data_IF_036332548171
#
_entry.id   IF_036332548171
#
_cell.length_a   1.000
_cell.length_b   1.000
_cell.length_c   1.000
_cell.angle_alpha   90.00
_cell.angle_beta   90.00
_cell.angle_gamma   90.00
#
_symmetry.space_group_name_H-M   'P 1'
#
loop_
_entity.id
_entity.type
_entity.pdbx_description
1 polymer ?
#
# COMPACT_ATOMS: atom_id res chain seq x y z
N UNK A 1 0.36 37.49 41.83
CA UNK A 1 0.20 38.85 41.30
C UNK A 1 -0.11 37.93 39.74
N UNK A 2 -1.65 38.43 39.52
CA UNK A 2 -2.00 38.02 37.90
C UNK A 2 -1.62 38.87 36.77
N UNK A 3 -0.95 38.20 35.84
CA UNK A 3 -0.90 38.98 34.46
C UNK A 3 -1.42 37.56 33.27
N UNK A 4 -2.58 38.33 33.02
CA UNK A 4 -3.50 38.04 31.66
C UNK A 4 -2.59 38.58 30.46
N UNK A 5 -3.20 37.66 29.52
CA UNK A 5 -2.82 38.49 27.99
C UNK A 5 -2.44 37.68 27.26
N UNK A 6 -2.05 37.54 26.07
CA UNK A 6 -3.83 37.72 25.12
C UNK A 6 -3.40 36.62 24.07
N UNK A 7 -4.37 36.17 23.55
CA UNK A 7 -4.30 35.63 22.66
C UNK A 7 -4.51 36.34 21.32
N UNK A 8 -3.51 36.00 20.11
CA UNK A 8 -3.73 36.52 18.81
C UNK A 8 -3.63 35.48 17.41
N UNK A 9 -5.02 35.25 17.09
CA UNK A 9 -4.94 34.71 16.06
C UNK A 9 -4.47 35.31 14.94
N UNK A 10 -3.71 34.64 14.29
CA UNK A 10 -3.39 35.81 12.81
C UNK A 10 -4.32 34.47 11.57
N UNK A 11 -4.98 34.95 11.06
CA UNK A 11 -5.56 33.83 10.04
C UNK A 11 -4.81 34.81 8.95
N UNK A 12 -3.67 34.11 8.56
CA UNK A 12 -2.77 35.00 7.52
C UNK A 12 -3.51 34.34 5.86
N UNK A 13 -4.55 35.63 5.17
CA UNK A 13 -5.57 35.00 3.99
C UNK A 13 -4.34 35.43 2.72
N UNK A 14 -3.67 34.39 2.18
CA UNK A 14 -2.70 34.97 1.63
C UNK A 14 -3.12 36.17 -0.09
N UNK A 15 -2.37 36.12 -0.42
CA UNK A 15 -2.49 37.02 -1.66
C UNK A 15 -2.88 36.27 -2.81
N UNK A 16 -3.85 36.22 -3.08
CA UNK A 16 -4.49 35.98 -4.85
C UNK A 16 -3.64 36.47 -5.44
N UNK A 17 -2.35 36.05 -5.72
CA UNK A 17 -1.58 36.52 -7.14
C UNK A 17 -2.12 36.01 -8.55
N UNK A 18 -2.56 37.35 -9.31
CA UNK A 18 -2.78 37.18 -10.69
C UNK A 18 -2.09 35.99 -11.22
N UNK A 19 -2.67 35.38 -12.32
CA UNK A 19 -2.45 33.93 -13.43
C UNK A 19 -1.58 34.58 -14.04
N UNK A 20 -0.03 34.52 -14.55
CA UNK A 20 0.16 35.20 -15.58
C UNK A 20 -0.82 34.41 -16.96
N UNK A 21 -1.08 35.38 -17.58
CA UNK A 21 -1.39 35.37 -19.16
C UNK A 21 -0.66 34.74 -19.69
N UNK A 22 0.00 33.48 -19.86
CA UNK A 22 0.75 33.20 -21.01
C UNK A 22 0.42 33.20 -22.56
N UNK A 23 0.23 34.55 -22.71
CA UNK A 23 0.30 34.65 -23.93
C UNK A 23 1.83 33.99 -24.67
N UNK A 24 1.88 32.72 -24.57
CA UNK A 24 3.23 31.94 -25.18
C UNK A 24 2.92 31.90 -27.09
N UNK A 25 3.30 32.77 -27.74
CA UNK A 25 3.19 32.62 -29.09
C UNK A 25 4.20 32.22 -29.81
N UNK A 26 4.11 30.34 -29.20
CA UNK A 26 5.24 29.76 -29.58
C UNK A 26 4.46 29.31 -31.30
N UNK A 27 5.93 28.95 -32.24
CA UNK A 27 5.16 28.82 -33.69
C UNK A 27 3.78 27.65 -33.74
N UNK A 28 3.25 28.05 -34.02
CA UNK A 28 1.99 27.28 -35.22
C UNK A 28 2.22 26.32 -35.28
N UNK A 29 2.28 25.16 -34.27
CA UNK A 29 1.90 23.84 -34.72
C UNK A 29 0.53 23.41 -35.28
N UNK A 30 0.89 23.25 -36.55
CA UNK A 30 -0.09 22.47 -37.77
C UNK A 30 -0.61 21.95 -36.83
N UNK A 31 -2.27 21.75 -36.90
CA UNK A 31 -2.79 20.70 -36.63
C UNK A 31 -2.60 19.52 -37.17
N UNK A 32 -2.45 18.64 -36.64
CA UNK A 32 -2.36 17.52 -37.62
C UNK A 32 -3.68 16.93 -37.59
N UNK A 33 -4.07 16.84 -38.72
CA UNK A 33 -5.35 16.65 -39.88
C UNK A 33 -5.35 15.34 -39.56
N UNK A 34 -6.97 15.23 -39.60
CA UNK A 34 -7.59 13.61 -39.17
C UNK A 34 -6.95 13.11 -40.35
N UNK A 35 -6.00 12.31 -39.76
CA UNK A 35 -4.92 10.75 -40.33
C UNK A 35 -5.63 10.27 -39.41
N UNK A 36 -5.70 8.96 -39.97
CA UNK A 36 -6.64 8.15 -39.39
C UNK A 36 -5.32 7.36 -38.51
N UNK A 37 -4.73 7.46 -36.94
CA UNK A 37 -3.82 6.76 -36.45
C UNK A 37 -3.73 5.27 -37.26
N UNK A 38 -2.31 4.95 -37.99
CA UNK A 38 -1.99 3.85 -38.16
C UNK A 38 -2.22 2.52 -37.02
N UNK A 39 -3.27 1.79 -36.68
CA UNK A 39 -3.73 0.99 -35.70
C UNK A 39 -2.15 0.34 -35.47
N UNK A 40 -1.66 0.59 -34.22
CA UNK A 40 -0.59 0.30 -33.80
C UNK A 40 -0.56 -1.23 -33.66
N UNK A 41 -0.97 -2.17 -34.46
CA UNK A 41 -0.91 -4.02 -34.71
C UNK A 41 0.50 -3.87 -33.93
N UNK A 42 0.92 -3.30 -32.89
CA UNK A 42 1.42 -3.94 -31.53
C UNK A 42 0.50 -5.13 -31.66
N UNK A 43 1.14 -5.84 -31.85
CA UNK A 43 0.47 -7.56 -31.19
C UNK A 43 0.02 -7.38 -29.87
N UNK A 44 -0.56 -7.64 -29.39
CA UNK A 44 -1.12 -8.17 -27.89
C UNK A 44 -0.42 -9.65 -28.16
N UNK A 45 0.93 -9.99 -28.21
CA UNK A 45 1.27 -10.88 -27.70
C UNK A 45 1.47 -11.02 -26.17
N UNK A 46 0.46 -11.04 -25.38
CA UNK A 46 0.17 -11.46 -24.23
C UNK A 46 -0.21 -13.54 -24.87
N UNK A 47 0.77 -13.56 -24.96
CA UNK A 47 1.48 -14.96 -25.12
C UNK A 47 0.30 -16.09 -24.23
N UNK A 48 -0.51 -17.21 -24.26
CA UNK A 48 -0.89 -17.83 -23.72
C UNK A 48 -0.37 -17.56 -22.22
N UNK A 49 -1.25 -16.98 -21.36
CA UNK A 49 -1.50 -16.91 -20.00
C UNK A 49 -0.76 -18.33 -19.28
N UNK A 50 0.38 -18.36 -19.25
CA UNK A 50 0.99 -19.80 -18.37
C UNK A 50 -0.21 -20.26 -17.23
N UNK A 51 0.12 -21.33 -16.92
CA UNK A 51 -0.89 -21.77 -15.85
C UNK A 51 -0.79 -21.06 -14.95
N UNK A 52 -1.53 -20.73 -14.11
CA UNK A 52 -0.93 -19.42 -12.72
C UNK A 52 -0.75 -20.48 -12.34
N UNK A 53 0.62 -19.78 -12.03
CA UNK A 53 1.89 -20.70 -11.04
C UNK A 53 0.46 -21.08 -9.73
N UNK A 54 0.88 -21.96 -8.88
CA UNK A 54 -0.18 -22.73 -8.34
C UNK A 54 -1.08 -21.61 -7.28
N UNK A 55 -2.16 -21.50 -8.20
CA UNK A 55 -3.26 -20.43 -7.73
C UNK A 55 -3.07 -20.71 -6.40
N UNK A 56 -3.17 -19.54 -5.42
CA UNK A 56 -4.15 -19.45 -4.55
C UNK A 56 -4.74 -20.35 -3.77
N UNK A 57 -4.66 -21.94 -3.79
CA UNK A 57 -6.12 -22.67 -3.20
C UNK A 57 -5.23 -24.38 -2.63
N UNK A 58 -4.07 -23.90 -1.84
CA UNK A 58 -3.86 -24.42 -0.84
C UNK A 58 -3.97 -23.17 0.46
N UNK A 59 -5.24 -22.77 0.57
CA UNK A 59 -5.26 -22.52 1.84
C UNK A 59 -5.88 -23.58 2.60
N UNK A 60 -4.25 -23.05 3.80
CA UNK A 60 -3.90 -24.02 4.84
C UNK A 60 -5.23 -23.07 5.78
N UNK A 61 -6.24 -24.57 6.00
CA UNK A 61 -7.55 -24.42 6.84
C UNK A 61 -6.91 -24.06 8.29
N UNK A 62 -5.83 -24.81 8.77
CA UNK A 62 -5.16 -24.55 10.01
C UNK A 62 -4.51 -23.07 10.14
N UNK A 63 -4.24 -22.32 9.11
CA UNK A 63 -3.53 -21.36 9.44
C UNK A 63 -4.85 -20.16 9.45
N UNK A 64 -5.98 -20.41 8.74
CA UNK A 64 -7.03 -20.06 8.70
C UNK A 64 -7.50 -19.57 10.33
N UNK A 65 -7.63 -21.22 10.80
CA UNK A 65 -8.06 -21.54 12.23
C UNK A 65 -7.29 -20.61 13.07
N UNK A 66 -5.89 -20.49 12.94
CA UNK A 66 -5.05 -19.96 13.95
C UNK A 66 -5.36 -18.32 13.74
N UNK A 67 -5.40 -18.12 13.00
CA UNK A 67 -5.12 -16.50 12.57
C UNK A 67 -6.69 -15.76 12.94
N UNK A 68 -7.48 -16.42 12.77
CA UNK A 68 -9.24 -16.23 13.44
C UNK A 68 -9.41 -16.62 14.62
N UNK A 69 -8.63 -17.45 15.28
CA UNK A 69 -8.46 -17.44 17.12
C UNK A 69 -7.38 -16.39 17.45
N UNK A 70 -6.17 -16.03 17.05
CA UNK A 70 -5.67 -14.91 17.49
C UNK A 70 -6.64 -13.15 17.32
N UNK A 71 -7.57 -13.35 15.81
CA UNK A 71 -8.47 -11.82 16.05
C UNK A 71 -9.29 -12.17 17.04
N UNK A 72 -9.84 -13.19 17.47
CA UNK A 72 -10.80 -13.34 18.23
C UNK A 72 -10.40 -13.10 20.03
N UNK A 73 -8.87 -13.00 20.02
CA UNK A 73 -8.63 -12.93 21.21
C UNK A 73 -7.96 -11.09 21.17
N UNK A 74 -7.49 -10.53 19.89
CA UNK A 74 -6.87 -9.33 20.10
C UNK A 74 -8.14 -8.58 19.64
N UNK A 75 -8.77 -9.00 18.55
CA UNK A 75 -10.03 -7.83 17.95
C UNK A 75 -11.04 -8.99 17.72
N UNK A 76 -12.08 -8.67 18.78
CA UNK A 76 -13.39 -9.60 19.12
C UNK A 76 -14.41 -8.96 17.83
N UNK A 77 -14.16 -7.18 17.57
CA UNK A 77 -14.87 -6.66 17.03
C UNK A 77 -14.50 -7.27 15.33
N UNK A 78 -13.55 -7.34 15.24
CA UNK A 78 -12.75 -7.45 13.79
C UNK A 78 -13.18 -9.21 13.32
N UNK A 79 -13.30 -10.22 14.82
CA UNK A 79 -13.32 -11.54 13.96
C UNK A 79 -14.96 -11.40 14.03
N UNK A 80 -16.02 -11.13 14.50
CA UNK A 80 -17.63 -10.59 14.51
C UNK A 80 -17.65 -10.47 12.97
N UNK A 81 -17.44 -9.37 12.34
CA UNK A 81 -17.07 -8.56 11.06
C UNK A 81 -16.88 -9.45 9.75
N UNK A 82 -15.45 -10.52 10.17
CA UNK A 82 -15.15 -11.25 9.33
C UNK A 82 -15.98 -12.50 9.47
N UNK A 83 -16.16 -12.66 10.21
CA UNK A 83 -17.81 -13.96 10.55
C UNK A 83 -18.89 -13.54 9.81
N UNK A 84 -19.56 -12.22 10.03
CA UNK A 84 -20.82 -11.89 9.23
C UNK A 84 -20.01 -11.83 7.53
N UNK A 85 -19.40 -11.49 7.28
CA UNK A 85 -18.88 -11.12 5.57
C UNK A 85 -18.58 -12.47 4.94
N UNK A 86 -17.96 -13.66 5.73
CA UNK A 86 -17.74 -15.03 5.59
C UNK A 86 -19.22 -15.31 5.04
N UNK A 87 -20.24 -15.19 6.09
CA UNK A 87 -21.61 -15.88 5.41
C UNK A 87 -22.20 -14.80 4.54
N UNK A 88 -21.99 -13.35 4.57
CA UNK A 88 -23.16 -12.89 3.77
C UNK A 88 -22.54 -12.37 2.45
N UNK A 89 -20.99 -12.03 2.74
CA UNK A 89 -20.38 -11.73 1.23
C UNK A 89 -19.02 -12.76 0.76
N UNK A 90 -18.53 -13.83 0.83
CA UNK A 90 -17.26 -14.34 1.40
C UNK A 90 -16.39 -14.21 -0.15
N UNK A 91 -16.66 -13.74 -1.37
CA UNK A 91 -15.74 -12.92 -1.86
C UNK A 91 -15.04 -11.71 -1.16
N UNK A 92 -15.68 -11.31 -0.38
CA UNK A 92 -15.29 -9.62 0.03
C UNK A 92 -14.44 -10.32 1.50
N UNK A 93 -14.80 -11.20 2.54
CA UNK A 93 -14.11 -11.94 3.16
C UNK A 93 -13.03 -12.26 2.99
N UNK A 94 -13.16 -12.81 1.63
CA UNK A 94 -11.44 -13.53 1.22
C UNK A 94 -10.30 -12.77 1.16
N UNK A 95 -10.90 -11.73 0.50
CA UNK A 95 -10.24 -10.39 0.18
C UNK A 95 -9.65 -9.37 1.40
N UNK A 96 -10.35 -9.17 2.13
CA UNK A 96 -10.57 -8.70 3.54
C UNK A 96 -9.49 -9.99 4.65
N UNK A 97 -9.95 -10.71 4.70
CA UNK A 97 -9.04 -11.74 5.47
C UNK A 97 -8.17 -12.27 4.69
N UNK A 98 -7.35 -12.26 3.75
CA UNK A 98 -5.82 -12.64 2.98
C UNK A 98 -5.21 -11.38 3.29
N UNK A 99 -5.53 -10.19 3.40
CA UNK A 99 -5.07 -9.06 3.64
C UNK A 99 -4.47 -8.76 4.95
N UNK A 100 -5.20 -9.60 6.16
CA UNK A 100 -5.14 -9.73 7.39
C UNK A 100 -3.90 -10.75 7.30
N UNK A 101 -4.04 -12.00 6.76
CA UNK A 101 -2.86 -12.93 6.70
C UNK A 101 -1.91 -12.61 6.28
N UNK A 102 -1.71 -11.71 5.03
CA UNK A 102 -0.22 -10.93 4.83
C UNK A 102 0.17 -10.80 6.30
N UNK A 103 -0.82 -9.56 6.71
CA UNK A 103 -0.19 -9.28 8.49
C UNK A 103 0.33 -9.99 9.55
N UNK A 104 -0.35 -11.05 9.55
CA UNK A 104 -0.37 -12.38 10.59
C UNK A 104 0.86 -13.11 10.17
N UNK A 105 0.92 -13.26 9.46
CA UNK A 105 2.72 -13.71 9.16
C UNK A 105 3.93 -12.73 9.14
N UNK A 106 3.60 -11.42 9.92
CA UNK A 106 4.30 -10.37 9.96
C UNK A 106 4.41 -9.82 11.53
N UNK A 107 5.09 -10.08 12.29
CA UNK A 107 4.26 -10.29 13.87
C UNK A 107 5.07 -8.76 13.36
N UNK A 108 5.94 -7.82 12.94
CA UNK A 108 6.04 -6.78 13.56
C UNK A 108 5.21 -5.79 12.63
N UNK A 109 4.75 -6.35 11.85
CA UNK A 109 3.75 -5.49 10.99
C UNK A 109 2.04 -6.05 11.59
N UNK A 110 2.13 -6.95 12.17
CA UNK A 110 0.75 -7.58 12.66
C UNK A 110 -0.73 -6.57 13.47
N UNK A 111 0.23 -5.66 14.41
CA UNK A 111 -0.37 -5.18 15.67
C UNK A 111 -0.88 -3.66 15.28
N UNK A 112 -0.02 -3.26 14.06
CA UNK A 112 -0.10 -2.02 13.78
C UNK A 112 -1.35 -2.00 12.27
N UNK A 113 -1.10 -3.07 11.43
CA UNK A 113 -2.14 -4.14 10.64
C UNK A 113 -3.57 -3.73 11.15
N UNK A 114 -3.55 -4.73 11.77
CA UNK A 114 -5.09 -4.65 13.06
C UNK A 114 -5.46 -3.78 13.57
N UNK A 115 -4.49 -2.69 13.95
CA UNK A 115 -5.06 -1.55 14.40
C UNK A 115 -6.18 -0.71 13.39
N UNK A 116 -5.09 -0.28 12.24
CA UNK A 116 -5.56 0.18 10.76
C UNK A 116 -7.18 -0.52 10.13
N UNK A 117 -7.03 -1.88 10.66
CA UNK A 117 -8.09 -2.59 9.93
C UNK A 117 -9.49 -2.17 10.64
N UNK A 118 -8.98 -2.00 12.50
CA UNK A 118 -10.23 -1.57 13.13
C UNK A 118 -10.73 0.11 12.81
N UNK A 119 -10.03 0.40 12.95
CA UNK A 119 -10.28 2.24 12.32
C UNK A 119 -10.57 1.91 11.06
N UNK A 120 -10.62 1.66 9.74
CA UNK A 120 -11.56 1.09 8.92
C UNK A 120 -12.60 0.95 8.99
N UNK A 121 -12.63 -0.55 9.76
CA UNK A 121 -14.78 -1.06 10.23
C UNK A 121 -14.94 -0.03 11.10
N UNK A 122 -14.66 0.81 12.05
CA UNK A 122 -15.06 1.67 12.78
C UNK A 122 -15.72 2.80 11.85
N UNK A 123 -15.22 3.13 10.85
CA UNK A 123 -15.53 4.46 10.06
C UNK A 123 -16.56 4.11 8.83
N UNK A 124 -16.46 2.54 8.60
CA UNK A 124 -17.41 1.95 7.55
C UNK A 124 -19.14 2.01 8.26
N UNK A 125 -18.53 1.63 9.45
CA UNK A 125 -19.84 1.35 10.54
C UNK A 125 -20.01 2.91 10.66
N UNK A 126 -19.83 3.87 11.12
CA UNK A 126 -20.06 5.08 11.22
C UNK A 126 -20.58 5.82 9.90
N UNK A 127 -20.36 5.90 9.12
CA UNK A 127 -20.43 6.24 7.86
C UNK A 127 -22.02 5.49 7.24
N UNK A 128 -22.21 4.23 7.65
CA UNK A 128 -23.42 3.65 7.26
C UNK A 128 -24.41 4.30 8.46
N UNK A 129 -23.81 4.23 9.53
CA UNK A 129 -25.29 4.99 10.85
C UNK A 129 -25.29 6.74 10.45
N UNK A 130 -24.74 7.19 10.01
CA UNK A 130 -24.40 8.45 9.61
C UNK A 130 -25.30 8.83 8.69
N UNK A 131 -25.17 8.00 7.72
CA UNK A 131 -26.26 7.68 6.38
C UNK A 131 -27.75 7.87 6.95
N UNK A 132 -28.08 6.70 7.73
CA UNK A 132 -29.46 6.26 8.03
C UNK A 132 -29.78 7.28 9.01
N UNK A 133 -29.01 7.54 10.03
CA UNK A 133 -29.42 8.51 11.19
C UNK A 133 -30.36 10.17 10.71
N UNK A 134 -31.47 10.41 10.80
CA UNK A 134 -32.01 11.82 10.88
C UNK A 134 -31.93 12.88 12.33
N UNK A 135 -32.09 13.92 11.84
CA UNK A 135 -32.00 15.06 13.18
C UNK A 135 -30.54 14.94 14.52
N UNK A 136 -31.17 15.16 15.34
CA UNK A 136 -29.32 15.50 16.25
C UNK A 136 -28.64 14.46 16.32
N UNK A 137 -29.16 13.44 16.87
CA UNK A 137 -28.17 12.03 16.58
C UNK A 137 -27.07 12.05 15.30
N UNK A 138 -27.34 12.51 14.12
CA UNK A 138 -26.98 12.92 13.03
C UNK A 138 -25.50 13.25 13.86
N UNK A 139 -25.69 14.79 14.10
CA UNK A 139 -24.30 15.17 14.71
C UNK A 139 -23.30 14.89 15.59
N UNK A 140 -24.09 13.70 16.57
CA UNK A 140 -22.82 13.01 17.20
C UNK A 140 -22.10 11.96 16.46
N UNK A 141 -22.80 11.20 15.57
CA UNK A 141 -22.59 10.33 14.75
C UNK A 141 -21.23 10.99 13.49
N UNK A 142 -21.15 12.36 13.29
CA UNK A 142 -20.51 12.59 12.69
C UNK A 142 -18.95 13.08 13.08
N UNK A 143 -19.38 13.41 14.70
CA UNK A 143 -18.27 13.82 15.40
C UNK A 143 -17.52 12.52 15.97
N UNK A 144 -17.80 11.54 16.03
CA UNK A 144 -17.45 10.36 15.84
C UNK A 144 -16.94 9.41 14.72
N UNK A 145 -17.44 9.83 14.14
CA UNK A 145 -16.81 9.80 12.40
C UNK A 145 -15.68 10.30 12.17
N UNK A 146 -15.85 11.83 12.61
CA UNK A 146 -14.31 12.67 12.73
C UNK A 146 -13.13 12.41 13.15
N UNK A 147 -13.92 11.74 14.80
CA UNK A 147 -12.62 11.30 15.34
C UNK A 147 -11.72 9.80 14.95
N UNK A 148 -12.70 8.63 14.19
CA UNK A 148 -12.54 7.48 13.32
C UNK A 148 -11.81 7.93 12.23
N UNK A 149 -12.07 8.23 11.66
CA UNK A 149 -10.93 9.14 10.63
C UNK A 149 -10.09 9.53 10.45
N UNK A 150 -9.49 10.33 11.50
CA UNK A 150 -8.28 10.62 12.25
C UNK A 150 -7.94 9.13 12.66
N UNK A 151 -8.23 8.34 13.47
CA UNK A 151 -7.18 7.41 14.30
C UNK A 151 -6.77 6.42 12.44
N UNK A 152 -8.38 6.47 11.91
CA UNK A 152 -7.53 6.07 10.24
C UNK A 152 -6.23 6.08 9.59
N UNK A 153 -6.68 7.97 9.27
CA UNK A 153 -4.97 8.63 8.82
C UNK A 153 -3.91 8.03 9.79
N UNK A 154 -3.84 7.83 10.74
CA UNK A 154 -2.67 8.13 11.53
C UNK A 154 -1.71 6.03 11.83
N UNK A 155 -3.45 5.91 11.05
CA UNK A 155 -2.70 4.14 11.12
C UNK A 155 -1.95 4.08 9.66
N UNK A 156 -2.69 4.85 8.91
CA UNK A 156 -2.45 4.56 7.66
C UNK A 156 -0.76 5.52 7.67
N UNK A 157 -0.50 6.26 8.30
CA UNK A 157 0.93 7.18 7.77
C UNK A 157 2.17 6.50 8.79
N UNK A 158 1.59 5.75 10.11
CA UNK A 158 2.15 4.47 10.54
C UNK A 158 2.44 3.33 9.76
N UNK A 159 1.58 3.19 8.90
CA UNK A 159 1.95 1.89 7.59
C UNK A 159 2.65 2.71 6.46
N UNK A 160 2.52 3.57 6.65
CA UNK A 160 3.78 4.02 5.37
C UNK A 160 5.08 4.29 5.62
N UNK A 161 4.84 4.50 6.87
CA UNK A 161 6.31 4.95 7.84
C UNK A 161 7.25 3.51 7.53
N UNK A 162 6.55 2.83 7.96
CA UNK A 162 7.02 1.21 8.41
C UNK A 162 7.29 0.94 6.88
N UNK A 163 6.75 0.95 5.90
CA UNK A 163 7.12 0.87 4.86
C UNK A 163 8.72 1.31 3.69
N UNK A 164 8.61 2.34 4.30
CA UNK A 164 9.66 3.36 3.97
C UNK A 164 10.87 2.79 4.60
N UNK A 165 10.72 2.82 5.99
CA UNK A 165 11.54 1.53 6.89
C UNK A 165 12.24 0.32 6.33
N UNK A 166 11.01 -0.18 5.60
CA UNK A 166 11.70 -1.43 5.32
C UNK A 166 12.20 -1.39 3.87
N UNK A 167 12.15 -0.34 3.26
CA UNK A 167 12.76 -0.08 1.68
C UNK A 167 14.36 0.62 2.01
N UNK A 168 14.29 1.48 3.01
CA UNK A 168 15.71 1.56 3.24
C UNK A 168 16.95 0.60 3.38
N UNK A 169 15.82 -0.34 5.10
CA UNK A 169 16.98 -1.79 4.92
C UNK A 169 17.38 -2.45 4.26
N UNK A 170 16.32 -2.35 3.06
CA UNK A 170 16.31 -3.17 1.67
C UNK A 170 17.61 -2.53 1.15
N UNK A 171 17.37 -1.15 0.63
CA UNK A 171 18.38 -0.35 0.24
C UNK A 171 19.88 -0.65 0.70
N UNK A 172 20.04 -0.91 2.10
CA UNK A 172 20.86 -0.77 2.51
C UNK A 172 22.04 -1.98 2.47
N UNK A 173 20.96 -3.32 2.40
CA UNK A 173 21.29 -5.02 1.88
C UNK A 173 22.15 -4.82 0.34
N UNK A 174 20.98 -3.73 -0.32
CA UNK A 174 21.60 -3.81 -2.06
C UNK A 174 22.55 -3.12 -1.96
N UNK A 175 23.47 -1.56 -1.07
CA UNK A 175 24.49 -1.57 -1.36
C UNK A 175 25.46 -3.09 -0.86
N UNK A 176 25.31 -2.90 0.30
CA UNK A 176 26.73 -4.15 0.88
C UNK A 176 26.38 -5.19 -0.24
N UNK A 177 25.56 -5.90 -0.64
CA UNK A 177 25.67 -6.35 -2.21
C UNK A 177 26.66 -6.14 -2.86
N UNK A 178 26.37 -5.01 -3.13
CA UNK A 178 27.18 -4.09 -4.53
C UNK A 178 28.65 -4.07 -3.87
N UNK A 179 28.98 -3.60 -3.19
CA UNK A 179 30.50 -3.38 -2.46
C UNK A 179 31.06 -4.66 -2.41
N UNK A 180 30.25 -5.92 -2.17
CA UNK A 180 30.81 -7.20 -1.73
C UNK A 180 31.08 -7.30 -3.15
N UNK A 181 30.39 -7.12 -4.35
CA UNK A 181 30.68 -7.79 -5.21
C UNK A 181 32.00 -6.62 -5.63
N UNK A 182 31.76 -5.39 -5.63
CA UNK A 182 33.13 -4.59 -6.38
C UNK A 182 34.57 -5.05 -6.06
N UNK A 183 34.28 -5.62 -4.13
CA UNK A 183 35.98 -5.94 -3.56
C UNK A 183 36.03 -7.58 -4.38
N UNK A 184 35.15 -8.40 -4.93
CA UNK A 184 35.51 -9.02 -5.54
C UNK A 184 35.35 -9.26 -7.09
N UNK A 185 35.75 -8.39 -7.47
CA UNK A 185 35.83 -7.87 -8.65
C UNK A 185 37.09 -8.56 -9.88
N UNK A 186 38.04 -8.46 -9.58
CA UNK A 186 38.97 -9.07 -9.94
C UNK A 186 38.99 -10.50 -9.89
N UNK A 187 38.77 -11.23 -8.54
CA UNK A 187 38.63 -12.85 -8.23
C UNK A 187 37.43 -13.31 -9.64
N UNK A 188 36.48 -12.72 -9.83
CA UNK A 188 35.17 -12.92 -10.72
C UNK A 188 36.05 -12.89 -11.94
N UNK A 189 36.48 -11.65 -12.79
CA UNK A 189 36.87 -11.38 -13.66
C UNK A 189 38.11 -12.41 -13.83
N UNK A 190 39.18 -13.40 -12.70
CA UNK A 190 39.90 -14.03 -13.25
C UNK A 190 39.50 -15.60 -13.45
N UNK A 191 38.03 -15.69 -12.70
CA UNK A 191 37.72 -17.03 -12.76
C UNK A 191 36.84 -17.06 -14.27
N UNK A 192 36.42 -15.72 -14.44
CA UNK A 192 35.63 -15.75 -15.55
C UNK A 192 36.51 -15.94 -17.08
N UNK A 193 37.95 -15.38 -17.08
CA UNK A 193 38.92 -15.24 -17.80
C UNK A 193 39.37 -17.17 -18.37
N UNK A 194 39.64 -17.44 -17.12
CA UNK A 194 40.03 -18.90 -17.04
C UNK A 194 38.70 -19.90 -17.40
N UNK A 195 37.37 -19.44 -17.40
CA UNK A 195 36.60 -20.39 -18.32
C UNK A 195 36.56 -20.07 -19.49
N UNK A 196 36.92 -18.79 -19.92
CA UNK A 196 37.15 -18.25 -21.58
C UNK A 196 38.06 -18.84 -21.93
N UNK A 197 39.56 -19.33 -21.13
CA UNK A 197 40.26 -19.67 -21.96
C UNK A 197 40.37 -21.40 -21.42
N UNK A 198 39.99 -21.85 -21.24
CA UNK A 198 39.92 -23.26 -20.93
C UNK A 198 40.73 -23.79 -19.87
N UNK A 199 41.56 -22.99 -19.39
CA UNK A 199 42.31 -22.95 -18.17
C UNK A 199 41.88 -23.34 -17.04
N UNK A 200 40.36 -23.35 -16.96
CA UNK A 200 39.70 -24.32 -15.62
C UNK A 200 38.66 -24.83 -16.43
N UNK A 201 38.47 -26.44 -15.57
CA UNK A 201 37.87 -27.28 -16.29
C UNK A 201 36.08 -26.72 -16.16
N UNK A 202 35.38 -26.79 -17.22
CA UNK A 202 34.31 -26.48 -17.46
C UNK A 202 33.33 -27.25 -16.50
N UNK A 203 32.32 -26.71 -15.72
CA UNK A 203 31.51 -27.68 -14.97
C UNK A 203 30.73 -28.21 -16.09
N UNK A 204 30.71 -29.91 -16.40
CA UNK A 204 29.43 -29.97 -17.06
C UNK A 204 28.69 -29.92 -16.18
N UNK A 205 27.41 -30.02 -16.89
CA UNK A 205 25.88 -29.76 -16.21
C UNK A 205 25.33 -31.04 -15.75
#
# INVERSE_FOLDING_TARGET
MMLSLAASAFAQKGPGGPRPDLDDDGPEMEEPGDRPMPRARGQNQRGPRGPMGPGMDERNPEAEKEAMDYLKKQAPELDEELSRLKKDRPEVFHKQFQRYMIAHRNPKLRDEVIKGLKAEFKVRRLVKAVRDAKGGDKDKLKKDLEGALSEQFDANLARMEARLKKMQETIGDLKARIEKRRGLKDQIVKKRLGEMTGETETWEW
#
